data_IF_945259100845
#
_entry.id   IF_945259100845
#
_cell.length_a   1.000
_cell.length_b   1.000
_cell.length_c   1.000
_cell.angle_alpha   90.00
_cell.angle_beta   90.00
_cell.angle_gamma   90.00
#
_symmetry.space_group_name_H-M   'P 1'
#
loop_
_entity.id
_entity.type
_entity.pdbx_description
1 polymer ?
#
# COMPACT_ATOMS: atom_id res chain seq x y z
N UNK A 1 -6.52 -0.28 -23.17
CA UNK A 1 -4.98 -0.93 -22.35
C UNK A 1 -3.68 -0.04 -21.95
N UNK A 2 -3.32 0.48 -22.61
CA UNK A 2 -2.26 1.57 -22.49
C UNK A 2 -2.46 2.63 -20.79
N UNK A 3 -3.92 3.03 -21.76
CA UNK A 3 -4.44 3.95 -20.38
C UNK A 3 -4.48 3.72 -19.10
N UNK A 4 -4.86 2.35 -19.11
CA UNK A 4 -4.67 1.55 -17.90
C UNK A 4 -3.87 1.33 -16.91
N UNK A 5 -2.78 0.84 -18.09
CA UNK A 5 -1.56 1.40 -17.33
C UNK A 5 -0.73 2.33 -17.25
N UNK A 6 -0.73 3.09 -17.39
CA UNK A 6 -0.78 4.79 -17.24
C UNK A 6 -1.55 4.83 -15.79
N UNK A 7 -2.94 5.01 -15.69
CA UNK A 7 -3.46 4.81 -14.48
C UNK A 7 -2.67 4.06 -13.22
N UNK A 8 -2.56 2.35 -13.51
CA UNK A 8 -2.17 1.38 -12.72
C UNK A 8 -0.75 2.43 -12.31
N UNK A 9 0.03 3.22 -12.97
CA UNK A 9 1.13 3.51 -12.40
C UNK A 9 1.24 4.77 -11.88
N UNK A 10 0.67 5.93 -11.87
CA UNK A 10 -0.07 6.90 -11.47
C UNK A 10 -0.54 6.74 -10.05
N UNK A 11 -1.50 5.83 -9.94
CA UNK A 11 -2.09 4.83 -8.83
C UNK A 11 -1.02 4.12 -7.77
N UNK A 12 0.29 4.05 -8.56
CA UNK A 12 1.14 3.12 -7.71
C UNK A 12 1.91 4.49 -6.91
N UNK A 13 2.42 5.31 -7.71
CA UNK A 13 3.62 6.54 -7.39
C UNK A 13 2.29 7.62 -6.30
N UNK A 14 1.63 7.44 -6.22
CA UNK A 14 0.56 8.44 -5.24
C UNK A 14 0.54 7.52 -4.37
N UNK A 15 0.38 6.28 -4.26
CA UNK A 15 0.14 5.51 -2.94
C UNK A 15 1.49 5.47 -2.33
N UNK A 16 2.77 4.74 -3.01
CA UNK A 16 4.14 4.23 -2.90
C UNK A 16 4.53 5.81 -2.41
N UNK A 17 4.46 6.86 -3.29
CA UNK A 17 4.91 8.12 -2.47
C UNK A 17 4.39 8.89 -1.30
N UNK A 18 3.06 8.89 -1.66
CA UNK A 18 2.30 9.32 -0.13
C UNK A 18 2.61 8.39 1.13
N UNK A 19 2.63 7.52 0.64
CA UNK A 19 3.40 6.69 1.91
C UNK A 19 4.70 6.77 2.15
N UNK A 20 5.73 6.63 1.60
CA UNK A 20 7.00 7.51 1.70
C UNK A 20 7.35 9.08 2.24
N UNK A 21 6.14 9.92 2.14
CA UNK A 21 6.40 11.11 2.26
C UNK A 21 5.16 11.27 4.36
N UNK A 22 4.58 10.37 4.47
CA UNK A 22 3.82 10.10 5.67
C UNK A 22 4.53 9.21 6.31
N UNK A 23 5.60 8.50 5.88
CA UNK A 23 6.66 7.17 6.92
C UNK A 23 7.78 8.90 7.24
N UNK A 24 8.30 9.58 6.53
CA UNK A 24 9.51 10.93 6.30
C UNK A 24 9.15 11.27 7.64
N UNK A 25 7.74 12.25 7.34
CA UNK A 25 7.20 13.09 8.44
C UNK A 25 7.56 12.57 9.95
N UNK A 26 7.16 10.87 9.80
CA UNK A 26 7.09 10.48 11.13
C UNK A 26 8.81 10.16 11.89
N UNK A 27 9.50 9.90 10.65
CA UNK A 27 10.98 10.16 10.94
C UNK A 27 11.35 11.69 11.68
N UNK A 28 11.62 12.26 10.62
CA UNK A 28 11.80 13.73 10.80
C UNK A 28 11.00 15.08 11.53
N UNK A 29 10.11 14.53 12.05
CA UNK A 29 9.31 15.37 13.29
C UNK A 29 9.43 14.67 14.53
N UNK A 30 10.91 15.42 15.34
CA UNK A 30 10.40 14.40 16.18
C UNK A 30 10.07 15.09 17.76
N UNK A 31 9.37 16.29 17.67
CA UNK A 31 8.91 16.52 18.22
C UNK A 31 7.08 16.61 18.67
N UNK A 32 6.57 15.60 19.60
CA UNK A 32 5.50 15.24 19.93
C UNK A 32 4.61 16.19 19.63
N UNK A 33 4.48 17.56 19.78
CA UNK A 33 3.39 18.27 19.71
C UNK A 33 2.68 18.52 18.59
N UNK A 34 4.30 19.11 17.74
CA UNK A 34 4.49 19.19 16.03
C UNK A 34 3.91 18.06 15.55
N UNK A 35 4.15 16.87 15.63
CA UNK A 35 4.12 15.49 15.38
C UNK A 35 2.05 14.92 15.13
N UNK A 36 1.87 15.71 16.66
CA UNK A 36 -0.06 15.37 16.66
C UNK A 36 -0.57 16.27 15.95
N UNK A 37 -0.17 18.18 15.45
CA UNK A 37 -0.87 19.01 14.77
C UNK A 37 -0.67 18.48 13.63
N UNK A 38 0.40 17.73 13.15
CA UNK A 38 0.20 18.12 11.45
C UNK A 38 -0.32 16.32 11.07
N UNK A 39 0.03 15.24 11.99
CA UNK A 39 -0.82 14.22 11.93
C UNK A 39 -2.29 14.08 11.67
N UNK A 40 -2.68 14.95 12.88
CA UNK A 40 -4.04 15.40 13.20
C UNK A 40 -4.79 16.17 12.05
N UNK A 41 -4.23 17.14 11.42
CA UNK A 41 -4.66 17.65 10.13
C UNK A 41 -4.50 17.17 9.11
N UNK A 42 -3.32 16.83 8.58
CA UNK A 42 -3.27 15.56 7.37
C UNK A 42 -3.65 14.14 7.50
N UNK A 43 -4.01 13.62 8.47
CA UNK A 43 -4.09 12.39 8.90
C UNK A 43 -5.42 11.77 7.83
N UNK A 44 -6.51 12.39 8.54
CA UNK A 44 -8.14 12.04 7.65
C UNK A 44 -7.93 12.25 5.92
N UNK A 45 -7.26 13.58 5.66
CA UNK A 45 -7.09 13.62 4.35
C UNK A 45 -6.54 12.43 3.41
N UNK A 46 -4.92 12.32 3.68
CA UNK A 46 -4.29 11.54 3.62
C UNK A 46 -5.08 9.82 3.50
N UNK A 47 -5.91 9.43 4.70
CA UNK A 47 -6.68 8.36 4.80
C UNK A 47 -7.47 8.07 3.56
N UNK A 48 -8.13 9.82 3.22
CA UNK A 48 -9.23 9.39 2.27
C UNK A 48 -8.64 9.03 1.16
N UNK A 49 -7.79 9.86 0.18
CA UNK A 49 -6.48 9.83 -0.46
C UNK A 49 -6.28 9.03 -0.92
N UNK A 50 -5.63 8.21 -0.15
CA UNK A 50 -4.66 6.53 -0.33
C UNK A 50 -5.65 5.70 -0.56
N UNK A 51 -6.94 5.76 0.42
CA UNK A 51 -7.91 4.32 0.01
C UNK A 51 -8.22 4.64 -1.60
N UNK A 52 -8.92 5.85 -2.19
CA UNK A 52 -9.28 5.76 -3.33
C UNK A 52 -7.81 5.19 -4.27
N UNK A 53 -6.59 5.88 -4.30
CA UNK A 53 -5.49 6.05 -5.07
C UNK A 53 -5.45 3.84 -4.89
N UNK A 54 -5.51 3.14 -3.59
CA UNK A 54 -5.05 1.84 -3.50
C UNK A 54 -6.50 1.53 -4.08
N UNK A 55 -7.74 1.47 -4.18
CA UNK A 55 -8.84 0.69 -5.13
C UNK A 55 -8.71 1.06 -6.33
N UNK A 56 -8.22 2.06 -7.10
CA UNK A 56 -7.86 2.75 -8.30
C UNK A 56 -5.83 1.26 -9.08
N UNK A 57 -5.24 1.31 -7.88
CA UNK A 57 -4.48 0.51 -8.10
C UNK A 57 -4.90 -1.04 -7.90
N UNK A 58 -5.68 -1.84 -7.38
CA UNK A 58 -5.91 -2.90 -7.26
C UNK A 58 -6.57 -3.10 -8.38
N UNK A 59 -7.39 -2.28 -8.78
CA UNK A 59 -8.64 -2.75 -10.13
C UNK A 59 -7.69 -3.02 -11.15
N UNK A 60 -7.06 -1.72 -11.50
CA UNK A 60 -6.39 -1.55 -12.62
C UNK A 60 -5.12 -2.72 -13.19
N UNK A 61 -4.83 -2.94 -11.45
CA UNK A 61 -3.40 -4.10 -11.05
C UNK A 61 -4.30 -5.75 -11.89
N UNK A 62 -5.79 -5.73 -11.52
CA UNK A 62 -6.36 -7.15 -12.08
C UNK A 62 -6.83 -7.32 -13.35
N UNK A 63 -7.23 -5.95 -13.61
CA UNK A 63 -7.84 -5.52 -15.04
C UNK A 63 -6.57 -6.07 -16.09
N UNK A 64 -5.25 -5.48 -15.72
CA UNK A 64 -3.93 -5.62 -16.33
C UNK A 64 -3.34 -7.27 -16.05
N UNK A 65 -3.75 -7.80 -15.51
CA UNK A 65 -3.30 -9.26 -14.89
C UNK A 65 -4.16 -9.95 -15.68
N UNK A 66 -5.46 -9.68 -16.30
CA UNK A 66 -6.14 -10.51 -16.55
C UNK A 66 -6.35 -10.66 -18.80
N UNK A 67 -6.24 -9.16 -18.40
CA UNK A 67 -5.21 -8.65 -19.85
C UNK A 67 -4.29 -9.24 -20.73
N UNK A 68 -3.10 -9.31 -19.67
CA UNK A 68 -1.98 -10.13 -20.21
C UNK A 68 -1.92 -11.91 -20.11
N UNK A 69 -2.73 -11.95 -19.37
CA UNK A 69 -2.89 -14.13 -18.88
C UNK A 69 -1.87 -14.20 -17.59
N UNK A 70 -1.76 -13.46 -17.03
CA UNK A 70 -0.77 -13.25 -15.70
C UNK A 70 -1.29 -14.81 -15.13
N UNK A 71 -2.78 -14.74 -14.51
CA UNK A 71 -3.53 -15.48 -13.97
C UNK A 71 -2.81 -16.70 -14.37
N UNK A 72 -3.06 -17.04 -15.57
CA UNK A 72 -2.64 -18.40 -16.44
C UNK A 72 -0.94 -18.88 -16.23
N UNK A 73 -0.54 -18.01 -15.60
CA UNK A 73 1.10 -18.36 -15.79
C UNK A 73 1.04 -18.61 -14.03
N UNK A 74 -0.14 -18.43 -13.06
CA UNK A 74 0.07 -19.13 -11.51
C UNK A 74 0.68 -20.38 -11.59
N UNK A 75 1.41 -21.17 -10.73
CA UNK A 75 1.34 -22.56 -10.47
C UNK A 75 2.23 -23.28 -11.70
N UNK A 76 2.70 -23.06 -12.22
CA UNK A 76 3.59 -23.28 -13.87
C UNK A 76 4.82 -23.14 -13.66
N UNK A 77 5.18 -23.15 -12.50
CA UNK A 77 6.70 -22.91 -11.78
C UNK A 77 8.01 -22.14 -12.63
N UNK A 78 6.96 -21.54 -13.82
CA UNK A 78 7.94 -20.27 -14.63
C UNK A 78 8.40 -19.08 -13.78
N UNK A 79 9.37 -18.70 -13.88
CA UNK A 79 9.87 -17.58 -13.30
C UNK A 79 8.73 -16.31 -12.82
N UNK A 80 7.94 -15.89 -14.37
CA UNK A 80 6.70 -15.28 -14.65
C UNK A 80 5.78 -15.62 -13.43
N UNK A 81 5.46 -17.06 -13.24
CA UNK A 81 4.60 -17.55 -12.39
C UNK A 81 4.89 -17.19 -10.89
N UNK A 82 6.09 -17.43 -10.55
CA UNK A 82 6.28 -17.29 -9.16
C UNK A 82 6.51 -15.46 -8.86
N UNK A 83 7.01 -15.25 -9.73
CA UNK A 83 6.86 -13.48 -9.42
C UNK A 83 5.43 -12.78 -9.41
N UNK A 84 4.52 -12.95 -10.27
CA UNK A 84 3.12 -12.99 -10.13
C UNK A 84 2.48 -13.41 -8.82
N UNK A 85 2.61 -14.93 -8.68
CA UNK A 85 2.16 -14.97 -7.50
C UNK A 85 2.52 -14.50 -6.00
N UNK A 86 3.77 -14.40 -5.61
CA UNK A 86 4.57 -13.21 -4.82
C UNK A 86 3.69 -11.75 -4.75
N UNK A 87 3.42 -11.31 -5.80
CA UNK A 87 2.90 -9.92 -5.85
C UNK A 87 1.37 -10.29 -5.97
N UNK A 88 0.69 -11.18 -6.16
CA UNK A 88 -0.85 -11.28 -5.49
C UNK A 88 -0.74 -11.28 -3.91
N UNK A 89 -0.05 -12.68 -3.47
CA UNK A 89 0.04 -12.87 -1.99
C UNK A 89 0.34 -11.26 -1.24
N UNK A 90 1.53 -10.78 -1.76
CA UNK A 90 1.86 -9.37 -0.87
C UNK A 90 0.81 -7.97 -1.22
N UNK A 91 0.23 -8.35 -2.22
CA UNK A 91 -0.50 -6.93 -2.60
C UNK A 91 -2.05 -7.61 -1.41
N UNK A 92 -2.46 -8.56 -1.81
CA UNK A 92 -3.43 -9.19 -0.74
C UNK A 92 -3.01 -8.80 1.07
N UNK A 93 -2.04 -9.06 1.20
CA UNK A 93 -1.06 -9.03 2.85
C UNK A 93 -1.31 -7.13 2.79
N UNK A 94 -1.02 -6.10 1.74
CA UNK A 94 -1.09 -5.37 1.86
C UNK A 94 -2.23 -4.45 2.35
N UNK A 95 -3.64 -5.24 1.43
CA UNK A 95 -4.79 -4.46 1.13
C UNK A 95 -5.38 -5.21 2.67
N UNK A 96 -5.05 -6.25 3.45
CA UNK A 96 -5.38 -6.39 4.43
C UNK A 96 -4.87 -5.68 5.86
N UNK A 97 -3.66 -5.77 5.74
CA UNK A 97 -2.84 -4.46 6.64
C UNK A 97 -3.58 -3.18 6.72
N UNK A 98 -3.86 -2.66 5.55
CA UNK A 98 -4.47 -1.13 5.19
C UNK A 98 -5.98 -1.18 5.91
N UNK A 99 -6.09 -2.28 5.98
CA UNK A 99 -7.89 -2.14 5.98
C UNK A 99 -7.80 -2.19 7.64
N UNK A 100 -6.97 -2.94 8.01
CA UNK A 100 -7.00 -3.43 9.71
C UNK A 100 -6.50 -1.95 10.67
N UNK A 101 -5.64 -1.11 9.58
CA UNK A 101 -4.92 0.24 9.86
C UNK A 101 -5.93 1.27 9.69
N UNK A 102 -6.83 0.90 8.79
CA UNK A 102 -7.60 2.43 8.69
C UNK A 102 -9.13 2.01 9.79
N UNK A 103 -9.01 1.05 10.26
CA UNK A 103 -9.98 0.65 10.73
C UNK A 103 -9.77 1.23 12.38
N UNK A 104 -8.38 0.56 12.90
CA UNK A 104 -8.38 1.22 14.01
C UNK A 104 -8.29 2.61 14.04
N UNK A 105 -7.24 3.45 13.20
CA UNK A 105 -7.11 5.02 12.82
C UNK A 105 -8.74 5.93 13.25
N UNK A 106 -9.98 5.26 12.11
CA UNK A 106 -11.50 5.31 12.47
C UNK A 106 -11.90 5.42 13.53
N UNK A 107 -11.98 4.36 14.14
CA UNK A 107 -12.26 3.80 15.92
C UNK A 107 -11.29 4.82 16.71
N UNK A 108 -10.25 5.03 16.49
CA UNK A 108 -9.72 5.60 17.18
C UNK A 108 -9.25 6.85 17.60
N UNK A 109 -10.29 7.64 16.38
CA UNK A 109 -10.08 9.39 15.61
C UNK A 109 -10.67 9.92 17.23
N UNK A 110 -9.79 11.12 17.54
CA UNK A 110 -10.01 11.64 18.86
C UNK A 110 -10.59 11.14 19.99
N UNK A 111 -10.12 9.64 20.39
CA UNK A 111 -9.81 8.65 21.66
C UNK A 111 -8.57 8.59 21.76
N UNK A 112 -8.10 8.27 23.21
CA UNK A 112 -6.65 7.66 23.46
C UNK A 112 -6.48 6.02 23.59
N UNK A 113 -5.83 5.68 22.35
CA UNK A 113 -5.46 4.98 21.94
C UNK A 113 -5.06 3.42 23.28
N UNK A 114 -5.48 2.40 22.91
CA UNK A 114 -4.88 0.94 24.16
C UNK A 114 -3.70 1.26 23.50
N UNK A 115 -2.70 0.31 24.46
CA UNK A 115 -1.32 -0.01 24.42
C UNK A 115 -1.62 -1.02 22.52
N UNK A 116 -2.45 -1.80 22.83
CA UNK A 116 -2.62 -2.71 21.79
C UNK A 116 -2.90 -2.07 20.11
N UNK A 117 -3.95 -0.90 20.21
CA UNK A 117 -4.22 -0.22 18.81
C UNK A 117 -2.73 0.85 18.98
N UNK A 118 -2.16 0.93 19.94
CA UNK A 118 -0.59 1.80 19.32
C UNK A 118 0.22 0.63 18.78
N UNK A 119 0.29 -0.57 19.08
CA UNK A 119 1.25 -1.53 18.19
C UNK A 119 0.81 -1.67 16.89
N UNK A 120 -0.60 -2.05 16.77
CA UNK A 120 -1.23 -2.83 15.53
C UNK A 120 -1.27 -1.33 14.98
N UNK A 121 -1.68 -0.03 15.04
CA UNK A 121 -1.28 1.19 14.47
C UNK A 121 -0.02 1.45 13.61
N UNK A 122 0.71 1.56 14.65
CA UNK A 122 2.66 1.84 13.86
C UNK A 122 2.60 0.49 13.40
N UNK A 123 2.84 -0.32 14.17
CA UNK A 123 3.26 -1.66 13.18
C UNK A 123 2.46 -2.21 11.65
N UNK A 124 1.19 -1.36 11.90
CA UNK A 124 0.64 -1.74 10.50
C UNK A 124 1.11 -0.82 9.60
N UNK A 125 1.11 0.42 10.26
CA UNK A 125 2.08 1.18 9.14
C UNK A 125 3.42 1.11 8.86
N UNK A 126 4.14 0.55 9.16
CA UNK A 126 5.23 -0.33 9.21
C UNK A 126 5.40 -1.09 8.12
N UNK A 127 4.15 -2.24 8.45
CA UNK A 127 4.49 -3.19 7.23
C UNK A 127 3.98 -3.24 5.93
N UNK A 128 2.93 -1.82 5.84
CA UNK A 128 2.34 -1.39 4.70
C UNK A 128 3.48 -0.75 4.05
N UNK A 129 4.81 -0.01 4.53
CA UNK A 129 5.66 0.60 4.17
C UNK A 129 6.73 -0.24 3.46
N UNK A 130 6.76 -1.31 4.11
CA UNK A 130 7.83 -2.41 4.12
C UNK A 130 7.00 -3.53 2.67
N UNK A 131 5.73 -3.95 2.89
CA UNK A 131 5.23 -4.43 1.68
C UNK A 131 4.81 -3.52 0.19
N UNK A 132 5.00 -2.41 0.63
CA UNK A 132 4.71 -1.84 -0.85
C UNK A 132 6.58 -1.82 -1.71
N UNK A 133 7.54 -1.98 -0.48
CA UNK A 133 8.72 -1.83 -1.36
C UNK A 133 8.69 -3.17 -1.87
N UNK A 134 8.33 -4.28 -0.91
CA UNK A 134 8.74 -5.59 -1.68
C UNK A 134 7.79 -5.88 -2.81
N UNK A 135 6.43 -4.85 -2.73
CA UNK A 135 5.45 -5.06 -4.52
C UNK A 135 6.27 -4.44 -5.59
N UNK A 136 6.76 -3.46 -5.07
CA UNK A 136 7.45 -2.71 -6.09
C UNK A 136 8.99 -3.38 -6.64
N UNK A 137 9.89 -4.15 -5.91
CA UNK A 137 10.69 -4.82 -5.94
C UNK A 137 9.84 -6.36 -6.99
N UNK A 138 8.87 -6.60 -6.23
CA UNK A 138 8.37 -8.22 -7.14
C UNK A 138 7.74 -7.58 -8.58
N UNK A 139 7.47 -6.36 -8.71
CA UNK A 139 6.79 -5.37 -9.69
C UNK A 139 7.85 -5.40 -10.66
N UNK A 140 8.95 -4.93 -10.30
CA UNK A 140 9.92 -5.09 -10.94
C UNK A 140 10.99 -6.10 -12.14
N UNK A 141 10.73 -7.16 -11.03
CA UNK A 141 11.56 -8.72 -11.59
C UNK A 141 10.63 -9.36 -12.64
N UNK A 142 9.10 -9.18 -12.12
CA UNK A 142 8.10 -9.68 -12.96
C UNK A 142 8.09 -8.60 -14.26
N UNK A 143 8.44 -7.18 -14.55
CA UNK A 143 8.81 -6.91 -15.96
C UNK A 143 10.15 -7.03 -16.66
N UNK A 144 11.03 -7.54 -15.82
CA UNK A 144 12.12 -8.05 -16.66
C UNK A 144 12.27 -9.38 -16.80
N UNK A 145 11.32 -10.27 -16.94
CA UNK A 145 11.09 -11.74 -16.45
C UNK A 145 10.02 -11.77 -18.13
N UNK A 146 9.29 -10.94 -18.18
CA UNK A 146 8.54 -10.13 -19.75
C UNK A 146 9.37 -9.47 -21.00
#
# INVERSE_FOLDING_TARGET
MTWILYIHILSACAWIGGSIVLFGLGVFIRDKATQEAVYGAIGPFYGYFETVWLLILITTGVVLADHYQLFGTMQTGTEIGKYFEWKMLLVALLALATMIHLYIAFATHKTTRTLIQTILSRGGSLAIFILNLAILWVAVNLRSAL
#
